data_IF_301949081891
#
_entry.id   IF_301949081891
#
_cell.length_a   1.000
_cell.length_b   1.000
_cell.length_c   1.000
_cell.angle_alpha   90.00
_cell.angle_beta   90.00
_cell.angle_gamma   90.00
#
_symmetry.space_group_name_H-M   'P 1'
#
loop_
_entity.id
_entity.type
_entity.pdbx_description
1 polymer ?
#
# COMPACT_ATOMS: atom_id res chain seq x y z
N UNK A 1 -3.63 -9.84 -5.74
CA UNK A 1 -3.06 -8.35 -6.18
C UNK A 1 -1.67 -8.43 -6.19
N UNK A 2 -0.78 -7.75 -7.23
CA UNK A 2 0.12 -7.15 -6.93
C UNK A 2 1.25 -6.50 -6.12
N UNK A 3 2.39 -6.82 -5.46
CA UNK A 3 3.41 -6.08 -4.60
C UNK A 3 3.56 -4.63 -4.92
N UNK A 4 3.27 -3.58 -4.00
CA UNK A 4 3.36 -2.36 -4.45
C UNK A 4 5.49 -2.45 -4.11
N UNK A 5 5.96 -1.60 -5.07
CA UNK A 5 7.26 -0.95 -4.77
C UNK A 5 7.64 -0.14 -5.33
N UNK A 6 8.14 1.07 -4.02
CA UNK A 6 8.41 2.41 -4.65
C UNK A 6 9.58 2.71 -4.10
N UNK A 7 10.96 3.11 -4.73
CA UNK A 7 11.99 3.10 -4.63
C UNK A 7 12.41 4.39 -3.89
N UNK A 8 12.88 4.48 -2.82
CA UNK A 8 13.17 5.72 -2.21
C UNK A 8 13.90 7.03 -3.28
N UNK A 9 13.51 8.41 -2.71
CA UNK A 9 14.49 9.21 -3.63
C UNK A 9 14.65 10.17 -2.34
N UNK A 10 15.81 11.02 -2.65
CA UNK A 10 16.31 12.21 -1.80
C UNK A 10 15.05 13.10 -1.20
N UNK A 11 13.89 13.20 -1.44
CA UNK A 11 12.50 13.84 -0.52
C UNK A 11 11.29 12.46 -0.48
N UNK A 12 11.51 11.45 -0.86
CA UNK A 12 10.42 10.49 -1.10
C UNK A 12 10.74 9.34 -0.27
N UNK A 13 10.28 8.57 0.53
CA UNK A 13 10.48 7.32 1.16
C UNK A 13 9.83 6.50 0.32
N UNK A 14 10.67 5.20 0.78
CA UNK A 14 10.40 3.63 0.19
C UNK A 14 9.27 2.95 0.71
N UNK A 15 8.30 2.71 -0.06
CA UNK A 15 7.00 2.11 -0.02
C UNK A 15 6.81 0.53 -0.18
N UNK A 16 7.17 -0.03 0.45
CA UNK A 16 7.09 -1.95 0.35
C UNK A 16 5.72 -1.95 0.94
N UNK A 17 4.76 -2.91 0.40
CA UNK A 17 3.39 -3.55 0.34
C UNK A 17 3.64 -5.08 -0.69
N UNK A 18 3.85 -5.89 0.74
CA UNK A 18 4.06 -7.77 0.29
C UNK A 18 2.17 -7.93 0.60
N UNK A 19 0.80 -7.84 -0.34
CA UNK A 19 -0.09 -8.79 0.21
C UNK A 19 -0.04 -9.95 0.62
N UNK A 20 0.64 -11.01 0.08
CA UNK A 20 0.70 -12.10 0.23
C UNK A 20 0.43 -12.30 1.85
N UNK A 21 1.77 -11.37 2.38
CA UNK A 21 2.36 -11.37 4.35
C UNK A 21 1.64 -10.72 4.43
N UNK A 22 0.88 -9.61 4.20
CA UNK A 22 -0.01 -8.36 4.93
C UNK A 22 1.21 -7.63 5.49
N UNK A 23 3.01 -8.03 5.16
CA UNK A 23 3.38 -6.68 5.76
C UNK A 23 3.39 -5.59 4.45
N UNK A 24 3.20 -4.03 5.60
CA UNK A 24 3.32 -3.09 4.41
C UNK A 24 4.60 -2.49 5.54
N UNK A 25 5.36 -1.52 4.70
CA UNK A 25 6.39 -0.53 5.09
C UNK A 25 6.32 1.00 4.29
N UNK A 26 6.92 1.58 5.06
CA UNK A 26 7.66 3.38 4.62
C UNK A 26 8.18 3.39 5.31
N UNK A 27 9.55 4.16 4.74
CA UNK A 27 10.85 3.50 5.31
C UNK A 27 11.67 4.86 5.06
N UNK A 28 11.95 6.04 5.52
CA UNK A 28 13.06 7.31 4.90
C UNK A 28 12.26 8.23 5.20
N UNK A 29 12.67 9.22 4.47
CA UNK A 29 12.20 10.62 4.14
C UNK A 29 10.99 10.84 3.68
N UNK A 30 10.28 11.53 4.58
CA UNK A 30 8.53 11.94 3.65
C UNK A 30 8.45 13.12 4.09
N UNK A 31 9.35 13.91 3.09
CA UNK A 31 8.99 15.29 2.33
C UNK A 31 8.72 15.32 1.19
N UNK A 32 8.28 14.93 -0.08
CA UNK A 32 8.21 14.99 -1.32
C UNK A 32 7.47 15.91 -1.64
N UNK A 33 8.26 16.94 -2.50
CA UNK A 33 7.73 17.89 -3.44
C UNK A 33 6.32 18.42 -3.39
N UNK A 34 6.01 16.68 -3.96
CA UNK A 34 4.33 16.32 -4.50
C UNK A 34 3.79 15.42 -3.69
N UNK A 35 3.50 15.50 -2.15
CA UNK A 35 3.04 14.63 -1.87
C UNK A 35 1.72 13.91 -2.43
N UNK A 36 0.61 14.38 -3.27
CA UNK A 36 -0.69 13.95 -3.68
C UNK A 36 -0.14 12.98 -4.48
N UNK A 37 0.62 13.49 -5.58
CA UNK A 37 1.57 12.39 -6.95
C UNK A 37 2.13 11.36 -6.28
N UNK A 38 2.81 11.49 -4.58
CA UNK A 38 3.55 10.40 -4.12
C UNK A 38 2.29 9.13 -3.53
N UNK A 39 1.40 10.16 -2.49
CA UNK A 39 0.80 8.75 -2.10
C UNK A 39 -0.77 8.44 -2.74
N UNK A 40 -1.15 9.38 -3.86
CA UNK A 40 -2.64 8.85 -4.72
C UNK A 40 -2.34 7.36 -4.83
N UNK A 41 -0.95 6.94 -5.56
CA UNK A 41 -0.78 5.27 -6.10
C UNK A 41 -0.70 4.52 -4.96
N UNK A 42 -0.35 4.86 -3.64
CA UNK A 42 -0.06 4.04 -2.68
C UNK A 42 -1.39 3.95 -1.63
N UNK A 43 -2.09 5.28 -1.69
CA UNK A 43 -3.73 4.88 -1.39
C UNK A 43 -4.38 3.94 -2.53
N UNK A 44 -4.67 4.56 -3.07
CA UNK A 44 -5.43 3.62 -4.68
C UNK A 44 -4.69 2.08 -4.46
N UNK A 45 -3.29 1.84 -3.78
CA UNK A 45 -3.18 0.52 -4.03
C UNK A 45 -3.87 0.01 -2.89
N UNK A 46 -4.16 0.11 -1.58
CA UNK A 46 -4.46 0.57 0.29
C UNK A 46 -5.95 -0.12 -0.48
N UNK A 47 -6.64 0.95 -0.98
CA UNK A 47 -8.22 0.82 -1.22
C UNK A 47 -8.34 -0.58 -2.33
N UNK A 48 -7.85 -1.09 -3.22
CA UNK A 48 -8.00 -2.27 -4.16
C UNK A 48 -7.56 -3.64 -3.19
N UNK A 49 -6.71 -3.23 -2.04
CA UNK A 49 -6.08 -3.98 -0.96
C UNK A 49 -7.50 -4.61 -0.19
N UNK A 50 -8.13 -3.32 0.57
CA UNK A 50 -9.44 -3.31 1.07
C UNK A 50 -10.32 -4.46 0.84
N UNK A 51 -10.65 -4.11 -0.79
CA UNK A 51 -11.38 -4.62 -1.67
C UNK A 51 -11.37 -5.85 -1.56
N UNK A 52 -10.01 -6.57 -2.12
CA UNK A 52 -9.91 -7.93 -1.82
C UNK A 52 -10.02 -8.34 -0.91
N UNK A 53 -9.47 -7.66 0.02
CA UNK A 53 -9.64 -8.65 2.06
C UNK A 53 -11.11 -8.97 2.01
N UNK A 54 -11.61 -7.71 1.60
CA UNK A 54 -13.33 -7.64 1.58
C UNK A 54 -14.13 -8.89 1.26
N UNK A 55 -13.63 -9.05 -0.26
CA UNK A 55 -14.38 -10.21 -0.99
C UNK A 55 -14.14 -11.70 -0.27
N UNK A 56 -12.32 -11.91 -0.07
CA UNK A 56 -11.79 -12.88 0.68
C UNK A 56 -12.87 -13.26 1.61
N UNK A 57 -12.74 -12.13 2.65
CA UNK A 57 -13.29 -11.95 4.37
C UNK A 57 -14.69 -12.65 4.16
N UNK A 58 -15.69 -11.94 3.43
CA UNK A 58 -16.75 -12.78 3.46
C UNK A 58 -17.24 -13.95 3.32
N UNK A 59 -16.23 -15.12 2.90
CA UNK A 59 -16.24 -16.89 3.28
C UNK A 59 -15.90 -17.30 4.40
N UNK A 60 -15.83 -16.31 6.03
CA UNK A 60 -15.75 -16.52 7.50
C UNK A 60 -16.76 -16.61 8.09
N UNK A 61 -17.54 -15.46 7.69
CA UNK A 61 -18.68 -15.32 8.56
C UNK A 61 -19.63 -16.62 8.73
N UNK A 62 -19.48 -17.51 9.58
CA UNK A 62 -20.72 -18.85 10.07
C UNK A 62 -21.35 -17.85 11.22
N UNK A 63 -22.71 -18.51 10.97
CA UNK A 63 -23.34 -17.60 12.34
C UNK A 63 -23.25 -18.26 13.89
#
# INVERSE_FOLDING_TARGET
MKKLHVNPKKDSPEVQFEPQTGNFSIIGISHPENISNFFDPVMAWLDEYLKEIKAVGSNNIKP
#
